data_IF_734837649933
#
_entry.id   IF_734837649933
#
_cell.length_a   1.000
_cell.length_b   1.000
_cell.length_c   1.000
_cell.angle_alpha   90.00
_cell.angle_beta   90.00
_cell.angle_gamma   90.00
#
_symmetry.space_group_name_H-M   'P 1'
#
loop_
_entity.id
_entity.type
_entity.pdbx_description
1 polymer ?
#
# COMPACT_ATOMS: atom_id res chain seq x y z
N UNK A 1 -27.48 -2.80 -17.38
CA UNK A 1 -26.19 -1.80 -17.33
C UNK A 1 -26.22 -0.64 -17.05
N UNK A 2 -28.28 -0.25 -16.66
CA UNK A 2 -27.92 1.26 -15.91
C UNK A 2 -27.67 0.67 -14.27
N UNK A 3 -27.91 -0.23 -13.76
CA UNK A 3 -27.79 -0.75 -12.58
C UNK A 3 -26.54 -0.34 -11.99
N UNK A 4 -25.25 -0.55 -12.88
CA UNK A 4 -24.04 -0.79 -12.16
C UNK A 4 -23.27 0.58 -12.38
N UNK A 5 -24.14 1.67 -13.09
CA UNK A 5 -23.72 2.99 -12.66
C UNK A 5 -24.45 3.52 -11.55
N UNK A 6 -25.19 3.23 -10.90
CA UNK A 6 -25.96 3.55 -9.55
C UNK A 6 -25.77 3.40 -8.43
N UNK A 7 -24.87 2.95 -8.31
CA UNK A 7 -23.74 2.66 -7.29
C UNK A 7 -23.33 3.80 -6.69
N UNK A 8 -24.34 4.84 -5.47
CA UNK A 8 -23.20 6.09 -5.12
C UNK A 8 -21.54 5.97 -4.58
N UNK A 9 -21.33 6.88 -5.00
CA UNK A 9 -19.33 6.72 -4.67
C UNK A 9 -19.58 6.17 -3.27
N UNK A 10 -20.29 6.47 -1.99
CA UNK A 10 -20.16 5.70 -0.64
C UNK A 10 -20.36 4.35 -0.67
N UNK A 11 -20.93 3.40 -1.74
CA UNK A 11 -20.79 1.71 -1.93
C UNK A 11 -20.09 1.34 -2.25
N UNK A 12 -18.86 2.20 -2.68
CA UNK A 12 -18.08 1.45 -3.64
C UNK A 12 -17.20 1.24 -2.45
N UNK A 13 -16.34 -0.33 -2.52
CA UNK A 13 -15.05 -0.27 -1.73
C UNK A 13 -13.53 0.34 -2.32
N UNK A 14 -12.79 0.73 -1.36
CA UNK A 14 -11.71 1.74 -1.24
C UNK A 14 -10.49 1.01 -0.71
N UNK A 15 -9.65 1.54 -1.40
CA UNK A 15 -8.41 0.93 -0.66
C UNK A 15 -7.41 1.78 -0.57
N UNK A 16 -6.91 2.06 0.43
CA UNK A 16 -5.52 2.99 0.42
C UNK A 16 -4.06 2.50 0.31
N UNK A 17 -3.54 3.23 -0.74
CA UNK A 17 -1.71 3.01 -0.68
C UNK A 17 -0.97 4.01 -0.07
N UNK A 18 -0.22 3.15 1.20
CA UNK A 18 0.93 4.60 1.37
C UNK A 18 2.13 4.30 1.16
N UNK A 19 2.76 5.23 1.07
CA UNK A 19 4.05 4.72 1.11
C UNK A 19 4.90 6.06 1.48
N UNK A 20 6.30 5.30 1.98
CA UNK A 20 6.94 5.96 3.06
C UNK A 20 7.97 6.71 2.59
N UNK A 21 9.18 7.11 3.06
CA UNK A 21 9.97 8.33 2.95
C UNK A 21 10.94 7.76 1.89
N UNK A 22 11.34 8.77 1.01
CA UNK A 22 12.23 8.48 -0.33
C UNK A 22 11.47 7.83 -0.86
N UNK A 23 10.05 7.68 -1.35
CA UNK A 23 9.39 7.14 -2.49
C UNK A 23 9.65 7.29 -3.19
N UNK A 24 8.86 9.35 -3.39
CA UNK A 24 9.30 9.62 -4.06
C UNK A 24 10.32 10.07 -5.14
N UNK A 25 11.32 9.81 -4.56
CA UNK A 25 12.18 10.30 -5.23
C UNK A 25 13.32 8.47 -6.29
N UNK A 26 12.01 7.78 -6.21
CA UNK A 26 12.17 6.82 -7.29
C UNK A 26 12.25 6.80 -8.44
N UNK A 27 13.10 6.28 -9.64
CA UNK A 27 13.71 6.76 -10.86
C UNK A 27 15.16 7.57 -10.44
N UNK A 28 15.34 7.95 -9.19
CA UNK A 28 16.44 9.15 -9.25
C UNK A 28 17.43 8.54 -8.23
N UNK A 29 17.05 7.38 -7.60
CA UNK A 29 17.65 6.89 -5.97
C UNK A 29 18.17 5.58 -6.39
N UNK A 30 19.41 4.96 -6.63
CA UNK A 30 19.76 3.46 -6.50
C UNK A 30 19.39 2.77 -7.32
N UNK A 31 18.96 3.45 -8.35
CA UNK A 31 18.36 2.19 -9.57
C UNK A 31 19.17 1.04 -9.81
N UNK A 32 20.00 0.22 -9.19
CA UNK A 32 20.46 -0.82 -8.87
C UNK A 32 19.46 -1.69 -7.89
N UNK A 33 18.86 -0.81 -6.97
CA UNK A 33 17.83 -1.74 -6.56
C UNK A 33 16.24 -0.89 -6.46
N UNK A 34 15.88 -0.23 -7.35
CA UNK A 34 14.75 0.15 -7.71
C UNK A 34 14.51 0.52 -8.59
N UNK A 35 14.97 0.18 -9.98
CA UNK A 35 15.00 0.40 -10.64
C UNK A 35 14.98 1.82 -11.73
N UNK A 36 14.52 1.66 -12.75
CA UNK A 36 14.10 3.10 -13.27
C UNK A 36 12.66 3.77 -13.09
N UNK A 37 11.84 2.85 -12.49
CA UNK A 37 10.00 2.96 -12.48
C UNK A 37 10.35 4.11 -10.92
N UNK A 38 9.26 5.29 -11.55
CA UNK A 38 8.57 6.45 -10.49
C UNK A 38 7.27 6.26 -9.76
N UNK A 39 7.30 6.62 -8.49
CA UNK A 39 6.48 6.38 -7.95
C UNK A 39 5.00 6.99 -9.03
N UNK A 40 4.65 8.27 -9.25
CA UNK A 40 3.96 8.69 -10.07
C UNK A 40 3.79 7.37 -11.07
N UNK A 41 4.44 6.86 -11.67
CA UNK A 41 4.57 5.28 -12.61
C UNK A 41 3.75 4.28 -11.70
N UNK A 42 3.86 3.94 -10.95
CA UNK A 42 3.43 2.93 -9.73
C UNK A 42 1.84 3.56 -9.67
N UNK A 43 2.08 5.08 -9.25
CA UNK A 43 0.16 5.25 -8.75
C UNK A 43 -0.42 4.86 -9.84
N UNK A 44 -0.08 5.42 -11.43
CA UNK A 44 -0.94 5.53 -12.50
C UNK A 44 -1.19 4.15 -12.43
N UNK A 45 -0.75 3.19 -13.06
CA UNK A 45 -0.42 1.73 -13.17
C UNK A 45 -1.72 1.15 -11.73
N UNK A 46 -1.70 1.21 -10.51
CA UNK A 46 -2.42 0.88 -9.76
C UNK A 46 -3.45 1.87 -9.87
N UNK A 47 -3.92 2.93 -9.79
CA UNK A 47 -5.20 3.28 -10.21
C UNK A 47 -6.21 2.82 -11.45
N UNK A 48 -5.49 2.62 -12.43
CA UNK A 48 -6.09 1.83 -13.76
C UNK A 48 -6.34 0.82 -13.55
N UNK A 49 -5.88 -0.07 -12.35
CA UNK A 49 -5.55 -1.36 -12.19
C UNK A 49 -7.26 -1.28 -11.09
N UNK A 50 -7.22 -0.43 -10.21
CA UNK A 50 -8.68 -0.22 -9.40
C UNK A 50 -9.56 0.21 -10.07
N UNK A 51 -9.62 1.03 -10.62
CA UNK A 51 -10.83 1.29 -11.96
C UNK A 51 -11.02 0.69 -12.73
N UNK A 52 -10.57 -0.29 -13.14
CA UNK A 52 -10.81 -1.75 -14.04
C UNK A 52 -11.69 -2.31 -13.02
N UNK A 53 -11.32 -2.90 -11.69
CA UNK A 53 -12.08 -3.22 -11.02
C UNK A 53 -13.19 -2.93 -10.40
N UNK A 54 -13.76 -1.84 -10.66
CA UNK A 54 -14.63 -0.60 -9.85
C UNK A 54 -14.44 -0.15 -8.67
N UNK A 55 -13.26 -0.41 -8.05
CA UNK A 55 -12.80 0.12 -6.91
C UNK A 55 -12.25 1.93 -6.87
N UNK A 56 -12.39 2.23 -5.70
CA UNK A 56 -11.57 3.87 -5.83
C UNK A 56 -10.48 3.36 -5.07
N UNK A 57 -9.59 3.94 -5.32
CA UNK A 57 -7.93 4.11 -4.71
C UNK A 57 -7.73 5.39 -4.53
N UNK A 58 -6.97 5.93 -3.40
CA UNK A 58 -6.54 6.95 -3.04
C UNK A 58 -4.66 6.58 -3.09
N UNK A 59 -3.91 6.99 -3.35
CA UNK A 59 -2.59 6.99 -2.83
C UNK A 59 -1.96 8.36 -1.74
N UNK A 60 -1.26 8.21 -1.85
CA UNK A 60 -0.23 8.49 -0.42
C UNK A 60 0.99 8.61 0.22
N UNK A 61 1.78 9.67 0.05
CA UNK A 61 3.30 9.04 0.11
C UNK A 61 3.87 10.28 1.05
N UNK A 62 4.46 10.13 2.58
CA UNK A 62 5.19 11.15 2.64
C UNK A 62 6.59 10.83 3.54
N UNK A 63 7.70 11.43 3.61
CA UNK A 63 8.37 11.54 4.70
C UNK A 63 8.19 11.50 5.78
N UNK A 64 7.18 11.91 6.23
CA UNK A 64 6.82 12.07 7.52
C UNK A 64 6.53 11.50 8.58
N UNK A 65 6.53 11.06 9.55
CA UNK A 65 6.04 9.47 10.42
C UNK A 65 4.52 10.40 10.96
N UNK A 66 4.82 10.98 11.43
CA UNK A 66 3.27 11.79 11.77
C UNK A 66 2.53 12.16 10.78
N UNK A 67 2.82 12.36 9.72
CA UNK A 67 1.69 12.62 8.58
C UNK A 67 0.74 11.08 8.30
N UNK A 68 1.77 10.01 8.14
CA UNK A 68 1.50 8.75 8.00
C UNK A 68 0.47 8.18 8.77
N UNK A 69 0.77 8.49 10.49
CA UNK A 69 0.21 8.07 11.35
C UNK A 69 -1.23 8.45 11.54
N UNK A 70 -0.98 10.69 11.11
CA UNK A 70 -2.08 11.54 10.61
C UNK A 70 -3.14 10.73 9.88
N UNK A 71 -2.91 10.55 8.60
CA UNK A 71 -3.17 9.71 7.08
C UNK A 71 -3.88 8.67 7.96
N UNK A 72 -3.29 7.83 9.03
CA UNK A 72 -3.93 6.75 9.51
C UNK A 72 -5.72 6.47 10.24
N UNK A 73 -5.35 7.45 11.23
CA UNK A 73 -6.26 7.97 12.12
C UNK A 73 -7.39 8.81 11.59
N UNK A 74 -7.11 9.49 9.93
CA UNK A 74 -8.42 9.54 9.59
C UNK A 74 -9.29 8.65 8.89
N UNK A 75 -8.83 7.09 8.77
CA UNK A 75 -9.88 5.72 8.27
C UNK A 75 -10.20 5.71 9.71
N UNK A 76 -9.85 5.77 10.92
CA UNK A 76 -10.85 5.28 12.04
C UNK A 76 -12.55 5.43 11.75
N UNK A 77 -12.78 4.45 11.71
CA UNK A 77 -14.28 4.23 11.58
C UNK A 77 -14.79 3.53 10.55
N UNK A 78 -13.24 3.03 9.92
CA UNK A 78 -13.07 2.09 8.28
C UNK A 78 -14.02 2.75 6.88
N UNK A 79 -13.24 3.53 6.73
CA UNK A 79 -13.32 4.97 5.94
C UNK A 79 -12.81 4.03 4.31
N UNK A 80 -11.65 3.15 4.28
CA UNK A 80 -11.10 1.92 3.24
C UNK A 80 -11.28 0.84 3.77
N UNK A 81 -11.63 -0.26 3.05
CA UNK A 81 -11.70 -1.96 3.25
C UNK A 81 -10.22 -2.54 2.77
N UNK A 82 -9.34 -1.70 3.12
CA UNK A 82 -8.33 -2.49 2.83
C UNK A 82 -6.65 -1.41 2.81
N UNK A 83 -5.68 -1.78 3.14
CA UNK A 83 -4.61 -0.93 3.11
C UNK A 83 -3.37 -1.46 2.61
N UNK A 84 -2.82 -0.51 1.62
CA UNK A 84 -1.14 -1.43 0.42
C UNK A 84 -0.39 -0.45 1.62
N UNK A 85 1.16 -1.08 2.19
CA UNK A 85 1.94 -0.35 2.59
C UNK A 85 2.90 -0.55 2.72
N UNK A 86 3.67 0.34 1.99
CA UNK A 86 5.27 0.56 1.79
C UNK A 86 5.73 1.46 2.83
N UNK A 87 6.26 0.63 3.84
CA UNK A 87 6.92 1.39 4.90
C UNK A 87 8.05 2.27 4.72
N UNK A 88 9.06 1.92 3.83
CA UNK A 88 10.50 2.22 3.85
C UNK A 88 11.31 1.96 4.93
N UNK A 89 11.95 2.77 5.09
CA UNK A 89 12.70 2.63 5.89
C UNK A 89 12.06 3.06 7.41
N UNK A 90 10.74 3.26 8.06
CA UNK A 90 9.91 3.26 8.68
C UNK A 90 9.78 1.59 9.19
N UNK A 91 9.91 0.87 8.08
CA UNK A 91 9.67 -0.71 8.37
C UNK A 91 10.39 -0.76 9.41
N UNK A 92 11.61 -0.41 9.77
CA UNK A 92 13.02 -1.39 10.82
C UNK A 92 12.54 -0.01 11.42
N UNK A 93 11.82 0.46 11.99
CA UNK A 93 12.21 2.04 13.57
C UNK A 93 10.76 2.07 13.59
N UNK A 94 9.56 2.62 13.30
CA UNK A 94 8.38 2.98 13.26
C UNK A 94 7.88 2.33 14.37
N UNK A 95 7.57 1.92 16.08
CA UNK A 95 6.32 1.17 16.36
C UNK A 95 5.35 2.23 16.38
N UNK A 96 5.26 3.72 15.89
CA UNK A 96 3.87 4.44 16.53
C UNK A 96 3.11 3.79 14.80
N UNK A 97 3.82 4.37 14.01
CA UNK A 97 3.21 3.26 12.55
C UNK A 97 2.70 2.22 12.63
N UNK A 98 3.15 1.26 13.20
CA UNK A 98 2.37 -0.38 13.73
C UNK A 98 1.37 -0.19 14.52
N UNK A 99 1.37 0.72 15.66
CA UNK A 99 0.46 0.50 16.60
C UNK A 99 -0.93 1.27 15.40
N UNK A 100 -0.36 2.45 15.13
CA UNK A 100 -1.76 3.09 14.32
C UNK A 100 -2.58 1.81 13.38
N UNK A 101 -1.75 1.46 12.55
CA UNK A 101 -2.31 -0.14 11.56
C UNK A 101 -2.92 -1.04 12.52
N UNK A 102 -2.28 -1.37 13.63
CA UNK A 102 -3.45 -1.87 14.62
C UNK A 102 -4.13 -1.28 15.21
N UNK A 103 -4.26 -0.22 15.62
CA UNK A 103 -5.49 0.69 16.10
C UNK A 103 -6.99 0.78 15.16
N UNK A 104 -6.77 0.96 13.82
CA UNK A 104 -7.60 0.93 13.04
C UNK A 104 -8.42 0.04 12.27
N UNK A 105 -7.67 -1.42 12.38
CA UNK A 105 -8.33 -2.42 12.57
C UNK A 105 -8.50 -2.94 10.95
N UNK A 106 -8.18 -2.38 9.82
CA UNK A 106 -8.12 -2.69 8.47
C UNK A 106 -6.79 -3.41 8.05
N UNK A 107 -7.23 -4.62 7.40
CA UNK A 107 -6.21 -5.40 6.68
C UNK A 107 -5.39 -4.90 5.84
N UNK A 108 -4.47 -5.09 5.96
CA UNK A 108 -3.40 -4.34 5.32
C UNK A 108 -2.03 -5.16 4.49
N UNK A 109 -1.13 -5.70 3.04
CA UNK A 109 0.01 -6.21 2.88
C UNK A 109 0.75 -5.24 2.67
N UNK A 110 1.73 -5.53 3.69
CA UNK A 110 2.98 -5.23 3.50
C UNK A 110 4.12 -5.14 2.14
N UNK A 111 4.61 -4.17 1.36
CA UNK A 111 5.07 -4.55 0.34
C UNK A 111 6.81 -3.29 0.20
N UNK A 112 7.56 -4.48 -0.29
CA UNK A 112 8.61 -3.60 -0.59
C UNK A 112 9.56 -3.75 -1.75
N UNK A 113 9.81 -2.83 -2.48
CA UNK A 113 10.45 -3.00 -4.37
C UNK A 113 11.54 -4.00 -4.57
N UNK A 114 12.42 -3.53 -3.00
CA UNK A 114 13.75 -4.33 -2.93
C UNK A 114 13.98 -5.88 -2.35
N UNK A 115 14.29 -6.77 -2.35
CA UNK A 115 14.52 -7.64 -1.59
C UNK A 115 15.27 -7.35 -0.47
N UNK A 116 14.85 -7.07 0.87
CA UNK A 116 14.94 -6.72 2.17
C UNK A 116 15.88 -7.78 2.56
N UNK A 117 16.27 -8.99 2.31
CA UNK A 117 17.45 -9.92 2.51
C UNK A 117 18.38 -9.91 1.89
N UNK A 118 17.97 -9.50 0.53
CA UNK A 118 19.40 -9.59 0.13
C UNK A 118 20.33 -8.20 0.08
N UNK A 119 20.04 -7.08 1.72
CA UNK A 119 20.06 -5.91 1.79
C UNK A 119 21.07 -6.18 3.40
N UNK A 120 21.27 -4.69 3.88
CA UNK A 120 22.03 -5.23 5.02
C UNK A 120 21.06 -5.46 6.26
N UNK A 121 21.55 -6.32 7.30
CA UNK A 121 20.69 -7.10 8.57
C UNK A 121 20.09 -5.97 9.01
N UNK A 122 20.28 -5.19 9.09
CA UNK A 122 19.17 -4.33 9.90
C UNK A 122 17.51 -3.83 9.30
N UNK A 123 17.97 -4.14 8.06
CA UNK A 123 16.55 -4.38 7.12
C UNK A 123 16.09 -5.63 6.85
N UNK A 124 16.19 -6.95 7.85
CA UNK A 124 15.54 -7.79 7.94
C UNK A 124 14.44 -7.90 8.61
N UNK A 125 14.56 -7.56 10.04
CA UNK A 125 13.20 -7.17 10.75
C UNK A 125 12.47 -6.01 10.26
N UNK A 126 11.27 -6.33 10.38
CA UNK A 126 10.23 -5.17 10.09
C UNK A 126 9.31 -5.34 11.40
N UNK A 127 8.53 -4.29 11.79
CA UNK A 127 7.47 -3.89 12.67
C UNK A 127 6.31 -4.18 12.17
N UNK A 128 5.93 -4.63 11.15
CA UNK A 128 4.89 -4.83 10.52
C UNK A 128 4.26 -6.20 9.75
N UNK A 129 5.30 -7.40 9.61
CA UNK A 129 5.41 -8.35 9.08
C UNK A 129 4.16 -9.23 9.77
N UNK A 130 4.42 -9.38 11.16
CA UNK A 130 3.43 -10.34 11.86
C UNK A 130 2.34 -9.68 11.87
N UNK A 131 1.68 -8.45 11.70
CA UNK A 131 0.09 -8.10 12.18
C UNK A 131 -0.32 -7.62 10.62
N UNK A 132 0.29 -7.75 9.49
CA UNK A 132 0.11 -8.13 8.10
C UNK A 132 -0.32 -9.30 7.66
N UNK A 133 -1.50 -9.10 6.59
CA UNK A 133 -2.12 -10.32 6.23
C UNK A 133 -1.52 -10.55 5.34
N UNK A 134 0.04 -10.39 4.68
CA UNK A 134 0.97 -11.03 3.71
C UNK A 134 2.25 -10.19 3.30
N UNK A 135 3.21 -10.66 3.23
CA UNK A 135 4.27 -9.60 3.00
C UNK A 135 4.65 -9.82 1.34
N UNK A 136 4.82 -8.96 0.33
CA UNK A 136 5.61 -8.76 -0.92
C UNK A 136 6.65 -8.58 -0.79
N UNK A 137 8.04 -8.83 -1.13
CA UNK A 137 9.18 -8.20 -1.37
C UNK A 137 10.29 -8.61 -2.56
N UNK A 138 10.64 -7.45 -2.69
CA UNK A 138 12.15 -7.79 -4.41
C UNK A 138 11.30 -7.76 -5.73
N UNK A 139 10.09 -7.79 -6.12
CA UNK A 139 9.29 -7.67 -7.21
C UNK A 139 9.51 -6.60 -7.75
N UNK A 140 9.85 -5.15 -7.35
CA UNK A 140 10.35 -4.15 -7.43
C UNK A 140 7.91 -4.00 -7.70
N UNK A 141 7.92 -2.67 -8.63
CA UNK A 141 6.42 -1.91 -8.91
C UNK A 141 5.45 -3.44 -8.80
N UNK A 142 5.85 -4.46 -9.48
CA UNK A 142 4.79 -5.75 -9.83
C UNK A 142 4.16 -6.43 -8.51
N UNK A 143 5.57 -5.87 -7.38
CA UNK A 143 4.75 -6.00 -5.89
C UNK A 143 3.70 -5.71 -5.43
N UNK A 144 3.75 -3.68 -5.72
CA UNK A 144 2.30 -3.65 -5.50
C UNK A 144 1.43 -4.13 -6.54
N UNK A 145 1.25 -3.97 -7.82
CA UNK A 145 0.04 -4.93 -8.43
C UNK A 145 -0.70 -6.14 -7.78
N UNK A 146 0.32 -6.85 -7.48
CA UNK A 146 0.01 -7.96 -6.91
C UNK A 146 -0.65 -8.27 -5.44
N UNK A 147 -0.21 -7.41 -4.97
CA UNK A 147 -0.92 -6.78 -3.35
C UNK A 147 -2.12 -6.17 -3.56
N UNK A 148 -2.68 -5.48 -4.76
CA UNK A 148 -3.05 -5.10 -5.17
C UNK A 148 -4.78 -6.08 -5.78
N UNK A 149 -4.27 -6.51 -6.29
CA UNK A 149 -4.58 -8.03 -6.90
C UNK A 149 -5.08 -8.98 -5.83
N UNK A 150 -4.86 -8.99 -4.84
CA UNK A 150 -5.08 -9.82 -3.74
C UNK A 150 -6.27 -8.66 -2.93
N UNK A 151 -5.83 -8.03 -2.74
CA UNK A 151 -6.88 -6.67 -1.73
C UNK A 151 -8.13 -6.93 -2.90
N UNK A 152 -8.19 -6.05 -3.98
CA UNK A 152 -9.34 -6.09 -4.78
C UNK A 152 -10.05 -8.00 -4.26
N UNK A 153 -9.39 -8.80 -4.94
CA UNK A 153 -10.22 -10.58 -4.86
C UNK A 153 -10.98 -10.22 -3.15
N UNK A 154 -10.14 -10.18 -2.34
CA UNK A 154 -10.55 -9.72 -0.70
C UNK A 154 -11.82 -9.39 -0.40
N UNK A 155 -12.02 -8.21 -1.43
CA UNK A 155 -13.17 -6.72 -0.84
C UNK A 155 -14.01 -6.98 -1.99
N UNK A 156 -13.71 -7.26 -3.39
CA UNK A 156 -14.87 -7.51 -4.18
C UNK A 156 -14.39 -8.71 -5.06
N UNK A 157 -14.86 -9.49 -4.37
CA UNK A 157 -14.66 -11.55 -5.07
C UNK A 157 -15.68 -11.25 -6.16
N UNK A 158 -15.01 -11.56 -7.54
CA UNK A 158 -15.53 -12.02 -8.42
C UNK A 158 -17.25 -12.72 -8.16
N UNK A 159 -18.44 -12.50 -8.63
CA UNK A 159 -19.36 -13.22 -8.33
C UNK A 159 -19.34 -14.45 -9.41
N UNK A 160 -18.76 -15.58 -9.02
CA UNK A 160 -18.82 -17.16 -9.65
C UNK A 160 -20.21 -17.60 -9.91
#
# INVERSE_FOLDING_TARGET
MADLLAKSVSERKSILVLHGPNLNLLGMREPEHYGKETLEGINRLLTEQAQAAGITLETFQSNSEADLVGKLHTLAGKSVDFIIINPAAFTHTSVALRDALAAVKIPFIEVHLSNVYAREPFRHHSYFSDIAVGVISGLGGLGYASALSYAINKIAPSQA
#
